data_IF_588306351151
#
_entry.id   IF_588306351151
#
_cell.length_a   1.000
_cell.length_b   1.000
_cell.length_c   1.000
_cell.angle_alpha   90.00
_cell.angle_beta   90.00
_cell.angle_gamma   90.00
#
_symmetry.space_group_name_H-M   'P 1'
#
loop_
_entity.id
_entity.type
_entity.pdbx_description
1 polymer ?
#
# COMPACT_ATOMS: atom_id res chain seq x y z
N UNK A 1 1.21 12.69 13.22
CA UNK A 1 0.62 11.12 13.63
C UNK A 1 0.85 10.11 12.92
N UNK A 2 1.81 9.27 13.07
CA UNK A 2 2.34 7.87 12.50
C UNK A 2 1.98 6.69 13.04
N UNK A 3 1.25 6.81 13.83
CA UNK A 3 0.71 5.97 14.55
C UNK A 3 0.03 4.30 14.24
N UNK A 4 -0.05 4.10 13.16
CA UNK A 4 -1.23 3.27 12.52
C UNK A 4 -0.83 2.84 11.62
N UNK A 5 -0.02 2.92 10.79
CA UNK A 5 0.25 2.41 9.52
C UNK A 5 0.52 0.84 9.36
N UNK A 6 1.39 0.39 10.42
CA UNK A 6 1.73 -1.03 10.38
C UNK A 6 0.34 -1.88 10.84
N UNK A 7 -0.58 -1.15 11.49
CA UNK A 7 -1.76 -2.12 11.60
C UNK A 7 -2.77 -1.88 10.60
N UNK A 8 -2.88 -0.60 9.38
CA UNK A 8 -3.17 -0.74 8.36
C UNK A 8 -2.28 -1.51 7.34
N UNK A 9 -1.15 -2.01 7.33
CA UNK A 9 -0.46 -2.95 6.56
C UNK A 9 -0.82 -3.97 6.78
N UNK A 10 -0.88 -4.19 8.31
CA UNK A 10 -1.35 -5.55 8.43
C UNK A 10 -2.23 -6.32 8.36
N UNK A 11 -3.64 -4.90 8.20
CA UNK A 11 -5.27 -5.52 8.14
C UNK A 11 -5.46 -5.62 6.72
N UNK A 12 -4.62 -4.86 5.60
CA UNK A 12 -4.80 -5.36 4.77
C UNK A 12 -3.53 -6.64 3.80
N UNK A 13 -2.90 -6.90 4.40
CA UNK A 13 -2.39 -8.13 4.01
C UNK A 13 -3.17 -9.47 4.74
N UNK A 14 -3.50 -9.32 5.69
CA UNK A 14 -4.59 -10.49 6.56
C UNK A 14 -5.26 -10.52 5.34
N UNK A 15 -6.50 -9.47 4.98
CA UNK A 15 -7.58 -9.59 4.31
C UNK A 15 -7.10 -10.06 2.54
N UNK A 16 -5.71 -9.87 2.20
CA UNK A 16 -5.42 -10.37 0.74
C UNK A 16 -5.30 -11.90 1.26
N UNK A 17 -4.71 -12.61 2.41
CA UNK A 17 -3.87 -13.27 2.47
C UNK A 17 -5.64 -14.45 2.38
N UNK A 18 -6.53 -13.79 2.97
CA UNK A 18 -7.73 -14.57 3.82
C UNK A 18 -8.28 -14.69 2.09
N UNK A 19 -8.87 -13.55 1.47
CA UNK A 19 -9.41 -13.69 0.02
C UNK A 19 -8.42 -14.72 -0.76
N UNK A 20 -7.00 -14.59 -0.62
CA UNK A 20 -6.52 -15.59 -1.66
C UNK A 20 -7.21 -17.32 -1.36
N UNK A 21 -6.47 -17.65 -0.10
CA UNK A 21 -7.15 -18.73 0.17
C UNK A 21 -8.53 -19.09 0.39
N UNK A 22 -9.49 -18.32 0.21
CA UNK A 22 -10.79 -18.36 0.04
C UNK A 22 -11.38 -18.68 -1.69
N UNK A 23 -10.17 -18.03 -2.52
CA UNK A 23 -10.05 -18.36 -3.63
C UNK A 23 -11.09 -16.99 -4.68
N UNK A 24 -11.19 -16.47 -3.92
CA UNK A 24 -11.83 -14.73 -4.26
C UNK A 24 -11.20 -13.84 -5.46
N UNK A 25 -10.31 -14.32 -6.44
CA UNK A 25 -9.65 -14.07 -7.73
C UNK A 25 -9.98 -12.59 -8.22
N UNK A 26 -11.53 -12.85 -8.13
CA UNK A 26 -11.91 -11.69 -8.94
C UNK A 26 -12.15 -10.26 -7.83
N UNK A 27 -12.01 -10.18 -6.26
CA UNK A 27 -12.18 -9.16 -5.66
C UNK A 27 -11.08 -8.74 -5.44
N UNK A 28 -9.48 -9.99 -5.21
CA UNK A 28 -8.39 -9.50 -4.93
C UNK A 28 -7.74 -8.64 -6.51
N UNK A 29 -8.13 -9.00 -7.44
CA UNK A 29 -7.43 -8.22 -8.51
C UNK A 29 -8.00 -6.42 -8.40
N UNK A 30 -8.90 -6.39 -7.74
CA UNK A 30 -9.35 -4.55 -7.26
C UNK A 30 -8.81 -4.19 -6.32
N UNK A 31 -8.74 -4.98 -5.16
CA UNK A 31 -8.36 -4.85 -3.96
C UNK A 31 -6.69 -4.81 -3.90
N UNK A 32 -5.84 -5.16 -4.97
CA UNK A 32 -4.23 -4.73 -5.10
C UNK A 32 -3.92 -3.57 -5.65
N UNK A 33 -4.94 -3.11 -6.61
CA UNK A 33 -5.00 -1.85 -6.65
C UNK A 33 -4.92 -1.02 -5.86
N UNK A 34 -5.54 -1.02 -4.76
CA UNK A 34 -6.17 0.13 -3.97
C UNK A 34 -4.89 0.58 -3.36
N UNK A 35 -3.77 0.12 -2.71
CA UNK A 35 -2.98 1.27 -2.11
C UNK A 35 -2.35 2.38 -3.16
N UNK A 36 -2.73 2.26 -4.27
CA UNK A 36 -2.54 3.16 -5.30
C UNK A 36 -3.05 4.51 -5.05
N UNK A 37 -4.81 4.31 -5.13
CA UNK A 37 -5.99 4.84 -4.51
C UNK A 37 -5.42 5.32 -3.60
N UNK A 38 -4.79 5.23 -1.88
CA UNK A 38 -4.74 5.54 -1.06
C UNK A 38 -3.97 5.92 -1.05
N UNK A 39 -2.63 5.79 -1.95
CA UNK A 39 -1.43 7.09 -1.82
C UNK A 39 -1.71 8.06 -2.44
N UNK A 40 -2.46 8.78 -3.17
CA UNK A 40 -3.20 10.09 -2.74
C UNK A 40 -3.29 10.97 -1.70
N UNK A 41 -3.71 10.16 -0.97
CA UNK A 41 -3.83 10.55 0.50
C UNK A 41 -3.10 10.76 1.81
N UNK A 42 -2.32 9.10 1.47
CA UNK A 42 -1.77 8.61 2.78
C UNK A 42 -0.20 8.01 2.66
N UNK A 43 0.73 7.99 3.50
CA UNK A 43 2.42 7.79 2.98
C UNK A 43 2.18 6.24 3.08
N UNK A 44 2.08 5.60 1.85
CA UNK A 44 2.13 4.07 1.95
C UNK A 44 3.36 3.16 1.56
N UNK A 45 4.11 4.64 1.36
CA UNK A 45 5.33 4.13 1.30
C UNK A 45 6.41 4.14 2.50
N UNK A 46 5.95 4.00 3.50
CA UNK A 46 6.45 4.10 4.64
C UNK A 46 6.84 2.55 4.92
N UNK A 47 7.98 2.33 5.38
CA UNK A 47 8.54 0.80 5.85
C UNK A 47 7.29 0.08 6.67
N UNK A 48 6.61 0.62 7.67
CA UNK A 48 5.86 -0.07 8.14
C UNK A 48 4.27 -0.51 8.16
N UNK A 49 3.82 0.33 6.32
CA UNK A 49 3.14 -0.73 6.09
C UNK A 49 3.54 -2.05 5.30
N UNK A 50 4.93 -1.81 5.03
CA UNK A 50 5.29 -2.79 4.04
C UNK A 50 6.00 -3.84 5.05
N UNK A 51 6.28 -3.88 6.44
CA UNK A 51 6.19 -4.79 7.31
C UNK A 51 4.84 -5.27 8.07
N UNK A 52 3.80 -4.74 7.99
CA UNK A 52 2.38 -4.78 8.51
C UNK A 52 1.96 -5.72 7.85
N UNK A 53 2.70 -5.26 5.76
CA UNK A 53 1.30 -6.27 4.51
C UNK A 53 2.31 -7.66 4.63
N UNK A 54 3.59 -7.60 5.29
CA UNK A 54 4.88 -8.64 4.72
C UNK A 54 4.05 -9.89 6.05
N UNK A 55 3.85 -9.37 7.25
CA UNK A 55 3.41 -10.16 8.60
C UNK A 55 1.93 -10.94 8.19
N UNK A 56 1.17 -10.06 7.39
CA UNK A 56 0.05 -10.41 7.13
C UNK A 56 0.06 -11.56 6.04
N UNK A 57 0.93 -11.30 5.25
CA UNK A 57 0.64 -12.52 4.30
C UNK A 57 1.29 -13.49 4.08
N UNK A 58 2.55 -13.40 5.22
CA UNK A 58 3.50 -14.57 5.46
C UNK A 58 2.93 -15.85 6.06
N UNK A 59 1.93 -15.76 6.42
CA UNK A 59 1.08 -17.20 6.39
C UNK A 59 1.23 -17.80 5.05
N UNK A 60 0.25 -17.28 3.63
CA UNK A 60 -0.16 -17.86 2.76
C UNK A 60 0.86 -17.77 1.95
N UNK A 61 2.05 -16.83 1.83
CA UNK A 61 3.29 -17.01 0.49
C UNK A 61 4.30 -17.25 1.34
N UNK A 62 4.17 -16.73 2.18
CA UNK A 62 5.47 -16.49 2.95
C UNK A 62 5.93 -15.54 2.96
N UNK A 63 7.60 -15.27 3.22
CA UNK A 63 8.19 -13.35 3.07
C UNK A 63 8.50 -13.20 1.97
N UNK A 64 8.87 -13.54 0.86
CA UNK A 64 9.83 -13.38 0.21
C UNK A 64 8.94 -12.58 -1.17
N UNK A 65 7.78 -13.53 -1.30
CA UNK A 65 6.83 -12.51 -2.40
C UNK A 65 5.99 -11.72 -2.05
N UNK A 66 5.78 -11.83 -0.87
CA UNK A 66 5.13 -10.46 -0.12
C UNK A 66 6.06 -8.91 -0.09
N UNK A 67 7.18 -9.23 0.24
CA UNK A 67 8.18 -8.54 0.53
C UNK A 67 8.34 -7.64 -1.18
N UNK A 68 8.66 -8.67 -2.35
CA UNK A 68 8.86 -8.22 -3.29
C UNK A 68 7.46 -7.27 -3.90
N UNK A 69 6.55 -7.85 -3.80
CA UNK A 69 4.98 -7.32 -4.04
C UNK A 69 5.14 -5.97 -3.19
N UNK A 70 5.65 -5.53 -2.30
CA UNK A 70 5.22 -4.13 -1.28
C UNK A 70 5.89 -3.30 -2.14
N UNK A 71 7.12 -3.90 -2.21
CA UNK A 71 8.03 -2.72 -2.66
C UNK A 71 7.66 -2.23 -4.21
N UNK A 72 7.23 -3.05 -5.02
CA UNK A 72 6.55 -2.54 -6.28
C UNK A 72 5.34 -1.06 -5.80
N UNK A 73 5.07 -1.53 -5.23
CA UNK A 73 3.71 -1.21 -4.51
C UNK A 73 3.92 0.36 -3.87
N UNK A 74 4.83 0.38 -3.38
CA UNK A 74 5.27 1.18 -1.92
C UNK A 74 6.01 2.13 -3.62
N UNK A 75 7.16 1.53 -4.18
CA UNK A 75 7.81 2.61 -5.10
C UNK A 75 6.94 3.49 -6.05
N UNK A 76 5.47 2.95 -6.64
CA UNK A 76 4.44 3.38 -7.09
C UNK A 76 4.52 3.94 -6.21
N UNK A 77 3.35 3.71 -5.06
CA UNK A 77 2.84 4.89 -4.32
C UNK A 77 3.66 6.14 -3.95
N UNK A 78 5.25 5.83 -3.60
CA UNK A 78 5.80 7.11 -3.56
C UNK A 78 5.87 7.83 -4.62
N UNK A 79 6.20 7.45 -5.84
CA UNK A 79 5.87 8.73 -6.85
C UNK A 79 4.39 9.17 -7.11
N UNK A 80 3.32 8.15 -6.69
CA UNK A 80 2.16 9.08 -7.16
C UNK A 80 1.98 10.69 -5.75
N UNK A 81 2.25 10.07 -4.11
CA UNK A 81 2.41 10.81 -3.15
C UNK A 81 3.06 11.85 -3.69
N UNK A 82 4.55 11.90 -4.26
CA UNK A 82 5.44 12.83 -4.47
C UNK A 82 5.28 14.12 -6.14
N UNK A 83 4.58 13.32 -6.82
CA UNK A 83 3.89 14.03 -8.00
C UNK A 83 2.34 14.67 -6.98
N UNK A 84 1.23 14.14 -6.68
CA UNK A 84 0.52 15.15 -6.50
C UNK A 84 0.20 16.18 -5.23
N UNK A 85 1.18 15.92 -4.24
CA UNK A 85 1.84 16.68 -3.26
C UNK A 85 2.88 17.59 -3.07
N UNK A 86 3.72 17.48 -3.91
CA UNK A 86 4.99 18.13 -4.71
C UNK A 86 4.25 18.95 -5.47
N UNK A 87 3.75 18.92 -6.73
CA UNK A 87 2.85 19.44 -7.67
C UNK A 87 2.01 20.12 -7.73
N UNK A 88 0.88 19.13 -6.53
CA UNK A 88 -0.28 20.49 -6.17
C UNK A 88 0.09 21.69 -5.40
N UNK A 89 1.15 21.79 -4.36
CA UNK A 89 1.75 22.67 -3.49
C UNK A 89 2.55 23.66 -4.94
N UNK A 90 3.38 23.24 -5.93
CA UNK A 90 3.92 23.91 -6.52
C UNK A 90 2.54 24.69 -7.56
N UNK A 91 1.70 24.48 -8.09
CA UNK A 91 0.23 24.82 -8.69
C UNK A 91 -0.12 25.89 -7.62
N UNK A 92 -0.32 25.49 -6.38
CA UNK A 92 -1.10 26.54 -5.19
C UNK A 92 -0.51 27.46 -4.90
N UNK A 93 0.87 27.79 -5.08
CA UNK A 93 1.56 28.81 -5.03
C UNK A 93 2.03 29.36 -6.13
N UNK A 94 1.95 28.92 -7.37
CA UNK A 94 1.63 29.87 -8.83
C UNK A 94 0.13 30.36 -9.07
N UNK A 95 -0.51 29.85 -8.23
CA UNK A 95 -1.79 30.73 -8.56
C UNK A 95 -2.67 31.78 -7.34
N UNK A 96 -1.64 31.69 -6.51
CA UNK A 96 -1.77 32.49 -5.46
C UNK A 96 -0.46 33.94 -5.27
#
# INVERSE_FOLDING_TARGET
MQKNYLKGGLAFGLLMGVLWELGQQEILQYLILTPWLLSFFLRIYLPETTLGFVLGMAYTFGGVLPVVFALVIQTVGFFIYLLFNRGGRWLYKKLS
#
